data_IF_142817064017
#
_entry.id   IF_142817064017
#
_cell.length_a   1.000
_cell.length_b   1.000
_cell.length_c   1.000
_cell.angle_alpha   90.00
_cell.angle_beta   90.00
_cell.angle_gamma   90.00
#
_symmetry.space_group_name_H-M   'P 1'
#
loop_
_entity.id
_entity.type
_entity.pdbx_description
1 polymer ?
#
# COMPACT_ATOMS: atom_id res chain seq x y z
N UNK A 1 -38.59 -152.41 -49.27
CA UNK A 1 -37.19 -151.91 -49.20
C UNK A 1 -37.29 -150.56 -50.30
N UNK A 2 -36.76 -149.56 -49.61
CA UNK A 2 -35.96 -148.79 -50.43
C UNK A 2 -34.75 -148.93 -50.64
N UNK A 3 -34.22 -148.66 -51.99
CA UNK A 3 -33.03 -148.89 -52.25
C UNK A 3 -31.97 -148.01 -51.78
N UNK A 4 -30.87 -148.97 -51.08
CA UNK A 4 -29.73 -147.75 -50.30
C UNK A 4 -29.18 -146.61 -51.06
N UNK A 5 -29.49 -146.98 -52.73
CA UNK A 5 -29.18 -145.81 -53.31
C UNK A 5 -29.37 -144.87 -53.62
N UNK A 6 -30.68 -144.91 -53.50
CA UNK A 6 -31.38 -143.35 -53.47
C UNK A 6 -31.61 -142.19 -52.42
N UNK A 7 -31.36 -143.48 -51.07
CA UNK A 7 -31.21 -142.64 -49.71
C UNK A 7 -29.66 -141.61 -49.98
N UNK A 8 -28.97 -142.01 -50.62
CA UNK A 8 -27.73 -141.58 -50.75
C UNK A 8 -27.80 -140.40 -51.03
N UNK A 9 -28.12 -140.73 -52.57
CA UNK A 9 -28.39 -139.48 -53.64
C UNK A 9 -29.05 -138.56 -52.89
N UNK A 10 -30.19 -138.59 -52.31
CA UNK A 10 -30.85 -137.58 -51.46
C UNK A 10 -30.06 -136.82 -50.81
N UNK A 11 -28.75 -137.60 -49.97
CA UNK A 11 -28.10 -137.16 -49.12
C UNK A 11 -26.82 -136.26 -49.21
N UNK A 12 -26.20 -136.57 -51.13
CA UNK A 12 -25.77 -136.00 -51.35
C UNK A 12 -26.03 -134.49 -51.73
N UNK A 13 -27.66 -134.43 -52.74
CA UNK A 13 -28.28 -133.25 -52.68
C UNK A 13 -28.44 -132.83 -51.29
N UNK A 14 -28.42 -133.04 -50.75
CA UNK A 14 -28.72 -131.86 -49.44
C UNK A 14 -27.07 -131.33 -48.78
N UNK A 15 -26.18 -132.38 -49.15
CA UNK A 15 -24.93 -132.15 -48.97
C UNK A 15 -24.17 -130.61 -49.93
N UNK A 16 -24.63 -130.98 -51.45
CA UNK A 16 -24.36 -130.21 -52.14
C UNK A 16 -25.26 -128.86 -51.75
N UNK A 17 -26.85 -128.74 -52.03
CA UNK A 17 -27.27 -127.08 -51.21
C UNK A 17 -26.82 -127.05 -50.01
N UNK A 18 -26.73 -127.04 -48.87
CA UNK A 18 -25.79 -126.86 -47.52
C UNK A 18 -24.81 -126.25 -48.04
N UNK A 19 -23.92 -126.96 -48.97
CA UNK A 19 -22.42 -126.28 -49.27
C UNK A 19 -22.66 -124.91 -50.17
N UNK A 20 -23.16 -125.05 -51.12
CA UNK A 20 -23.57 -123.96 -51.79
C UNK A 20 -24.45 -122.69 -50.67
N UNK A 21 -25.50 -123.03 -49.58
CA UNK A 21 -26.11 -121.80 -49.03
C UNK A 21 -24.59 -121.34 -48.11
N UNK A 22 -23.69 -122.54 -47.38
CA UNK A 22 -22.81 -122.09 -46.80
C UNK A 22 -22.09 -120.95 -47.32
N UNK A 23 -21.56 -121.33 -48.70
CA UNK A 23 -21.01 -120.44 -49.79
C UNK A 23 -21.37 -119.37 -49.87
N UNK A 24 -23.03 -118.96 -50.14
CA UNK A 24 -23.62 -117.78 -50.64
C UNK A 24 -23.80 -117.09 -49.46
N UNK A 25 -23.82 -117.50 -48.21
CA UNK A 25 -24.00 -116.73 -46.47
C UNK A 25 -22.73 -116.03 -46.34
N UNK A 26 -21.70 -117.13 -46.53
CA UNK A 26 -20.49 -116.38 -46.71
C UNK A 26 -19.94 -115.11 -47.18
N UNK A 27 -20.49 -115.46 -48.87
CA UNK A 27 -20.45 -114.13 -49.42
C UNK A 27 -20.97 -112.85 -49.24
N UNK A 28 -22.53 -112.89 -49.07
CA UNK A 28 -23.41 -112.49 -48.21
C UNK A 28 -22.42 -111.63 -47.24
N UNK A 29 -21.98 -112.49 -46.04
CA UNK A 29 -21.60 -111.42 -45.29
C UNK A 29 -20.61 -110.92 -44.98
N UNK A 30 -19.43 -111.71 -45.58
CA UNK A 30 -18.11 -110.81 -46.60
C UNK A 30 -18.54 -109.41 -47.38
N UNK A 31 -20.23 -109.67 -48.20
CA UNK A 31 -20.06 -108.47 -49.25
C UNK A 31 -20.79 -107.23 -47.72
N UNK A 32 -21.39 -107.58 -47.10
CA UNK A 32 -22.13 -106.80 -45.68
C UNK A 32 -21.18 -106.08 -44.94
N UNK A 33 -20.17 -107.10 -44.74
CA UNK A 33 -18.53 -106.96 -44.25
C UNK A 33 -18.20 -105.89 -44.84
N UNK A 34 -18.08 -105.90 -45.82
CA UNK A 34 -17.28 -104.88 -46.73
C UNK A 34 -18.01 -103.76 -46.80
N UNK A 35 -19.15 -103.93 -47.06
CA UNK A 35 -19.58 -102.24 -47.27
C UNK A 35 -19.88 -101.46 -46.16
N UNK A 36 -20.08 -102.44 -45.20
CA UNK A 36 -20.25 -101.52 -43.88
C UNK A 36 -18.80 -100.91 -43.43
N UNK A 37 -17.48 -101.86 -43.45
CA UNK A 37 -16.36 -101.14 -43.47
C UNK A 37 -15.94 -100.23 -44.45
N UNK A 38 -16.40 -100.15 -45.43
CA UNK A 38 -16.24 -99.01 -46.59
C UNK A 38 -16.82 -97.85 -46.01
N UNK A 39 -17.99 -98.08 -45.61
CA UNK A 39 -18.80 -97.16 -45.33
C UNK A 39 -18.48 -96.74 -44.40
N UNK A 40 -17.83 -97.08 -42.99
CA UNK A 40 -17.35 -96.71 -41.75
C UNK A 40 -15.84 -96.04 -42.34
N UNK A 41 -14.96 -96.69 -43.23
CA UNK A 41 -13.48 -95.88 -43.30
C UNK A 41 -13.61 -94.91 -43.99
N UNK A 42 -14.97 -94.87 -44.88
CA UNK A 42 -15.32 -93.24 -45.39
C UNK A 42 -15.86 -92.47 -44.72
N UNK A 43 -16.45 -92.71 -43.67
CA UNK A 43 -16.98 -91.64 -42.83
C UNK A 43 -15.87 -91.15 -41.95
N UNK A 44 -15.16 -92.21 -41.41
CA UNK A 44 -13.96 -91.56 -39.95
C UNK A 44 -12.50 -91.07 -41.15
N UNK A 45 -12.43 -91.51 -42.40
CA UNK A 45 -11.34 -90.84 -43.07
C UNK A 45 -12.03 -89.33 -43.51
N UNK A 46 -13.41 -88.97 -43.91
CA UNK A 46 -13.76 -87.64 -43.63
C UNK A 46 -13.64 -87.02 -42.83
N UNK A 47 -14.62 -87.47 -41.86
CA UNK A 47 -14.34 -86.36 -40.25
C UNK A 47 -12.93 -86.28 -40.02
N UNK A 48 -12.01 -87.45 -40.68
CA UNK A 48 -10.73 -87.04 -40.01
C UNK A 48 -9.77 -85.91 -40.98
N UNK A 49 -10.31 -86.06 -42.17
CA UNK A 49 -9.62 -84.98 -43.07
C UNK A 49 -10.11 -83.42 -42.93
N UNK A 50 -11.71 -83.53 -42.68
CA UNK A 50 -11.83 -81.84 -42.08
C UNK A 50 -11.40 -81.36 -40.76
N UNK A 51 -11.33 -82.73 -39.48
CA UNK A 51 -11.07 -82.27 -38.67
C UNK A 51 -9.25 -81.74 -38.92
N UNK A 52 -8.28 -82.49 -39.64
CA UNK A 52 -7.03 -81.85 -40.18
C UNK A 52 -6.86 -80.87 -40.57
N UNK A 53 -8.31 -80.35 -41.55
CA UNK A 53 -7.73 -78.74 -41.77
C UNK A 53 -8.16 -77.95 -40.89
N UNK A 54 -8.97 -78.24 -40.11
CA UNK A 54 -9.59 -77.13 -38.73
C UNK A 54 -8.36 -77.47 -37.60
N UNK A 55 -7.49 -78.27 -37.23
CA UNK A 55 -6.46 -78.18 -36.51
C UNK A 55 -5.32 -77.36 -37.53
N UNK A 56 -5.28 -77.58 -38.50
CA UNK A 56 -4.41 -76.69 -39.36
C UNK A 56 -5.07 -74.88 -39.30
N UNK A 57 -5.88 -74.82 -38.94
CA UNK A 57 -6.29 -73.39 -38.22
C UNK A 57 -7.43 -73.08 -39.33
N UNK A 58 -8.17 -73.87 -40.22
CA UNK A 58 -9.03 -73.26 -41.51
C UNK A 58 -10.65 -73.90 -40.56
N UNK A 59 -11.11 -72.62 -39.51
CA UNK A 59 -12.24 -72.46 -39.12
C UNK A 59 -13.41 -72.47 -40.23
N UNK A 60 -13.39 -72.29 -41.67
CA UNK A 60 -13.99 -72.14 -42.63
C UNK A 60 -14.78 -73.47 -42.76
N UNK A 61 -14.37 -74.43 -42.65
CA UNK A 61 -15.08 -75.96 -43.22
C UNK A 61 -16.08 -76.30 -42.31
N UNK A 62 -16.55 -77.32 -42.61
CA UNK A 62 -17.87 -78.13 -42.35
C UNK A 62 -17.85 -79.91 -42.44
N UNK A 63 -18.51 -80.55 -41.51
CA UNK A 63 -18.21 -82.10 -41.47
C UNK A 63 -19.59 -82.24 -41.84
N UNK A 64 -19.98 -82.63 -42.95
CA UNK A 64 -21.25 -83.28 -43.69
C UNK A 64 -21.04 -84.97 -43.88
N UNK A 65 -21.65 -85.60 -43.42
CA UNK A 65 -21.73 -86.98 -43.52
C UNK A 65 -23.55 -87.24 -43.74
N UNK A 66 -23.27 -88.11 -44.51
CA UNK A 66 -25.09 -88.45 -45.09
C UNK A 66 -25.29 -89.48 -44.38
N UNK A 67 -26.37 -89.48 -43.46
CA UNK A 67 -26.84 -90.92 -42.26
C UNK A 67 -27.67 -89.76 -41.54
N UNK A 68 -28.18 -91.18 -40.68
CA UNK A 68 -28.20 -91.00 -39.44
C UNK A 68 -28.45 -91.74 -38.19
N UNK A 69 -26.55 -92.21 -38.21
CA UNK A 69 -25.76 -92.51 -37.70
C UNK A 69 -25.18 -92.07 -36.62
N UNK A 70 -24.73 -93.37 -35.92
CA UNK A 70 -23.36 -92.28 -34.86
C UNK A 70 -21.90 -91.58 -35.39
N UNK A 71 -21.83 -91.81 -36.62
CA UNK A 71 -20.93 -90.80 -37.30
C UNK A 71 -22.21 -89.27 -37.75
N UNK A 72 -22.95 -89.71 -38.24
CA UNK A 72 -24.12 -87.81 -38.17
C UNK A 72 -24.03 -87.52 -37.25
N UNK A 73 -24.55 -87.84 -35.82
CA UNK A 73 -23.95 -87.23 -34.72
C UNK A 73 -22.62 -86.89 -34.36
N UNK A 74 -21.84 -87.43 -34.82
CA UNK A 74 -20.12 -87.36 -34.12
C UNK A 74 -19.90 -86.07 -35.41
N UNK A 75 -20.01 -85.76 -36.58
CA UNK A 75 -20.06 -84.95 -37.31
C UNK A 75 -20.90 -83.97 -37.13
N UNK A 76 -22.11 -83.75 -36.17
CA UNK A 76 -22.57 -82.52 -35.39
C UNK A 76 -21.75 -81.60 -34.46
N UNK A 77 -21.52 -83.16 -33.64
CA UNK A 77 -20.85 -82.36 -32.25
C UNK A 77 -19.52 -82.16 -32.48
N UNK A 78 -18.71 -82.45 -34.02
CA UNK A 78 -17.35 -81.77 -34.32
C UNK A 78 -17.93 -80.84 -34.97
N UNK A 79 -18.78 -80.27 -35.91
CA UNK A 79 -19.28 -79.05 -36.46
C UNK A 79 -19.74 -77.91 -35.09
N UNK A 80 -20.25 -77.87 -34.07
CA UNK A 80 -20.98 -77.55 -33.22
C UNK A 80 -19.03 -76.83 -32.08
N UNK A 81 -17.68 -78.12 -32.08
CA UNK A 81 -16.90 -77.91 -31.63
C UNK A 81 -16.08 -77.03 -32.39
N UNK A 82 -16.22 -77.04 -33.78
CA UNK A 82 -15.78 -75.83 -34.67
C UNK A 82 -16.25 -74.46 -34.00
N UNK A 83 -17.72 -74.66 -34.61
CA UNK A 83 -18.24 -73.20 -34.14
C UNK A 83 -18.14 -72.80 -32.90
N UNK A 84 -17.67 -73.52 -31.70
CA UNK A 84 -17.36 -72.61 -30.70
C UNK A 84 -16.21 -72.04 -30.81
N UNK A 85 -15.03 -73.14 -31.60
CA UNK A 85 -13.41 -72.17 -31.45
C UNK A 85 -13.46 -71.31 -31.90
N UNK A 86 -14.50 -71.33 -33.39
CA UNK A 86 -14.12 -69.83 -34.66
C UNK A 86 -15.15 -68.83 -33.51
N UNK A 87 -15.97 -68.74 -32.83
CA UNK A 87 -16.50 -67.80 -31.82
C UNK A 87 -15.57 -67.35 -30.90
N UNK A 88 -14.94 -68.21 -30.08
CA UNK A 88 -13.92 -67.87 -29.16
C UNK A 88 -13.10 -66.84 -30.07
N UNK A 89 -12.26 -67.50 -31.31
CA UNK A 89 -11.56 -66.55 -32.15
C UNK A 89 -11.58 -65.13 -32.27
N UNK A 90 -13.21 -65.20 -32.61
CA UNK A 90 -13.42 -64.03 -33.22
C UNK A 90 -13.60 -63.07 -31.58
N UNK A 91 -14.22 -63.53 -31.05
CA UNK A 91 -14.01 -62.88 -29.82
C UNK A 91 -12.89 -61.95 -29.19
N UNK A 92 -11.88 -63.08 -29.16
CA UNK A 92 -10.59 -63.08 -29.09
C UNK A 92 -9.95 -61.83 -29.68
N UNK A 93 -10.72 -61.93 -31.01
CA UNK A 93 -9.67 -60.53 -31.97
C UNK A 93 -10.34 -59.44 -31.46
N UNK A 94 -11.44 -59.46 -31.46
CA UNK A 94 -12.67 -57.79 -30.85
C UNK A 94 -12.27 -57.68 -29.83
N UNK A 95 -11.40 -58.30 -28.92
CA UNK A 95 -10.97 -58.44 -27.65
C UNK A 95 -9.28 -57.42 -27.68
N UNK A 96 -8.80 -58.32 -28.76
CA UNK A 96 -7.42 -57.57 -29.01
C UNK A 96 -7.27 -56.32 -29.53
N UNK A 97 -8.29 -55.84 -30.63
CA UNK A 97 -8.47 -54.61 -31.47
C UNK A 97 -8.91 -53.90 -30.13
N UNK A 98 -9.80 -54.08 -29.39
CA UNK A 98 -10.32 -52.95 -27.90
C UNK A 98 -8.99 -52.70 -27.25
N UNK A 99 -8.16 -53.77 -26.89
CA UNK A 99 -6.91 -53.24 -26.03
C UNK A 99 -5.67 -52.32 -26.98
N UNK A 100 -5.50 -52.42 -28.20
CA UNK A 100 -4.71 -51.77 -28.70
C UNK A 100 -5.33 -50.18 -29.42
N UNK A 101 -6.99 -50.11 -28.88
CA UNK A 101 -7.60 -49.00 -29.11
C UNK A 101 -7.29 -48.56 -27.68
N UNK A 102 -7.38 -48.43 -26.64
CA UNK A 102 -7.35 -48.62 -24.98
C UNK A 102 -5.81 -47.97 -25.00
N UNK A 103 -4.48 -48.62 -25.37
CA UNK A 103 -3.04 -48.42 -25.80
C UNK A 103 -3.21 -46.95 -26.65
N UNK A 104 -3.80 -46.87 -27.35
CA UNK A 104 -3.41 -45.65 -28.21
C UNK A 104 -4.07 -44.65 -26.99
N UNK A 105 -5.33 -44.16 -26.50
CA UNK A 105 -5.33 -43.63 -25.14
C UNK A 105 -4.41 -43.09 -24.45
N UNK A 106 -4.18 -44.57 -23.71
CA UNK A 106 -3.26 -44.34 -22.64
C UNK A 106 -1.82 -43.91 -23.14
N UNK A 107 -1.46 -43.80 -24.06
CA UNK A 107 -0.15 -43.17 -24.66
C UNK A 107 -0.57 -42.21 -25.32
N UNK A 108 -1.75 -41.63 -25.54
CA UNK A 108 -2.00 -40.14 -25.63
C UNK A 108 -2.33 -39.46 -24.51
N UNK A 109 -2.76 -39.67 -23.32
CA UNK A 109 -3.30 -39.60 -21.78
C UNK A 109 -1.71 -39.38 -21.39
N UNK A 110 -0.88 -40.24 -21.53
CA UNK A 110 0.39 -40.29 -20.88
C UNK A 110 1.37 -39.01 -21.34
N UNK A 111 1.44 -38.63 -22.82
CA UNK A 111 1.80 -37.67 -23.41
C UNK A 111 1.74 -36.37 -23.04
N UNK A 112 0.29 -36.57 -22.62
CA UNK A 112 -0.67 -35.15 -22.12
C UNK A 112 -0.15 -34.21 -20.80
N UNK A 113 -0.18 -35.82 -20.47
CA UNK A 113 0.47 -35.53 -19.01
C UNK A 113 2.03 -35.03 -18.66
N UNK A 114 3.00 -35.74 -19.47
CA UNK A 114 3.99 -35.06 -19.96
C UNK A 114 4.55 -33.94 -19.69
N UNK A 115 3.63 -33.39 -21.12
CA UNK A 115 3.25 -32.02 -21.10
C UNK A 115 2.80 -31.21 -20.25
N UNK A 116 1.56 -31.52 -19.41
CA UNK A 116 1.27 -30.70 -18.27
C UNK A 116 2.58 -30.19 -17.32
N UNK A 117 2.99 -32.21 -16.61
CA UNK A 117 3.58 -31.77 -16.05
C UNK A 117 5.32 -31.25 -15.98
N UNK A 118 5.70 -30.41 -17.03
CA UNK A 118 6.85 -29.96 -17.36
C UNK A 118 6.33 -28.26 -17.36
N UNK A 119 5.23 -28.24 -17.90
CA UNK A 119 4.56 -26.66 -18.07
C UNK A 119 4.40 -26.46 -16.17
N UNK A 120 3.74 -27.64 -15.39
CA UNK A 120 3.90 -27.40 -13.61
C UNK A 120 5.14 -26.76 -13.49
N UNK A 121 6.52 -27.62 -13.65
CA UNK A 121 7.77 -27.70 -13.13
C UNK A 121 8.34 -26.55 -13.94
N UNK A 122 7.88 -25.65 -15.13
CA UNK A 122 8.19 -24.53 -15.44
C UNK A 122 7.48 -23.15 -14.43
N UNK A 123 6.04 -23.79 -14.13
CA UNK A 123 5.47 -22.44 -12.99
C UNK A 123 6.20 -22.02 -11.96
N UNK A 124 6.13 -23.54 -11.02
CA UNK A 124 7.36 -23.86 -9.85
C UNK A 124 8.67 -22.66 -9.91
N UNK A 125 9.45 -23.16 -10.84
CA UNK A 125 10.58 -22.16 -11.21
C UNK A 125 10.09 -20.48 -11.15
N UNK A 126 9.61 -20.38 -11.57
CA UNK A 126 8.87 -18.80 -11.59
C UNK A 126 8.32 -18.24 -10.02
N UNK A 127 7.89 -19.21 -9.48
CA UNK A 127 7.33 -19.44 -7.99
C UNK A 127 8.67 -18.88 -8.00
N UNK A 128 9.37 -19.52 -7.30
CA UNK A 128 11.07 -19.54 -6.72
C UNK A 128 11.54 -18.43 -6.80
N UNK A 129 11.47 -17.77 -8.18
CA UNK A 129 12.46 -16.68 -8.23
C UNK A 129 11.50 -15.30 -7.61
N UNK A 130 10.51 -15.53 -7.89
CA UNK A 130 9.07 -14.52 -7.34
C UNK A 130 9.43 -15.04 -5.43
N UNK A 131 9.66 -15.86 -4.74
CA UNK A 131 9.64 -15.89 -3.36
C UNK A 131 10.97 -15.56 -2.77
N UNK A 132 11.93 -15.43 -4.02
CA UNK A 132 13.40 -14.91 -3.66
C UNK A 132 13.32 -12.87 -3.57
N UNK A 133 12.98 -13.07 -4.66
CA UNK A 133 12.44 -11.29 -5.06
C UNK A 133 11.69 -10.85 -3.66
N UNK A 134 10.76 -11.87 -3.54
CA UNK A 134 9.99 -11.43 -2.22
C UNK A 134 10.80 -10.90 -0.77
N UNK A 135 11.77 -12.12 -0.47
CA UNK A 135 12.52 -11.73 0.58
C UNK A 135 13.08 -10.71 0.54
N UNK A 136 14.03 -10.38 -0.55
CA UNK A 136 15.20 -9.18 -0.75
C UNK A 136 13.93 -8.38 -0.93
N UNK A 137 12.89 -7.95 -1.33
CA UNK A 137 12.12 -6.41 -1.01
C UNK A 137 11.96 -6.56 0.55
N UNK A 138 11.09 -7.58 0.98
CA UNK A 138 11.07 -7.61 2.29
C UNK A 138 12.19 -6.91 3.53
N UNK A 139 13.51 -7.22 3.26
CA UNK A 139 14.84 -7.05 3.76
C UNK A 139 14.97 -5.23 3.20
N UNK A 140 14.86 -5.29 2.68
CA UNK A 140 14.53 -3.49 1.75
C UNK A 140 13.74 -2.63 2.94
N UNK A 141 12.22 -3.32 2.58
CA UNK A 141 11.43 -2.83 3.93
C UNK A 141 11.72 -2.40 4.37
N UNK A 142 12.17 -3.53 5.53
CA UNK A 142 12.60 -3.26 6.99
C UNK A 142 13.76 -2.32 7.20
N UNK A 143 14.96 -2.09 6.36
CA UNK A 143 16.04 -1.58 6.41
C UNK A 143 15.27 0.17 6.16
N UNK A 144 14.11 0.56 5.41
CA UNK A 144 13.40 1.38 4.96
C UNK A 144 12.59 2.00 6.25
N UNK A 145 12.12 0.70 6.60
CA UNK A 145 11.66 1.19 8.83
C UNK A 145 12.07 1.82 9.64
N UNK A 146 13.84 0.97 9.65
CA UNK A 146 14.56 1.93 10.33
C UNK A 146 14.60 3.17 10.49
N UNK A 147 15.15 3.59 9.04
CA UNK A 147 15.34 4.88 8.71
C UNK A 147 14.11 5.82 8.66
N UNK A 148 13.37 5.08 8.80
CA UNK A 148 11.43 6.46 8.89
C UNK A 148 12.10 6.28 10.36
N UNK A 149 12.34 5.28 10.99
CA UNK A 149 12.32 5.71 12.71
C UNK A 149 13.41 6.79 13.03
N UNK A 150 14.54 6.71 12.65
CA UNK A 150 15.36 8.19 12.48
C UNK A 150 14.76 9.43 12.50
N UNK A 151 13.79 9.34 11.56
CA UNK A 151 13.51 10.88 10.93
C UNK A 151 12.00 10.92 11.90
N UNK A 152 11.22 9.78 12.20
CA UNK A 152 10.01 10.31 13.72
C UNK A 152 10.86 11.04 14.90
N UNK A 153 12.09 9.90 15.08
CA UNK A 153 12.87 10.70 16.53
C UNK A 153 13.11 11.99 16.25
N UNK A 154 13.97 12.65 14.74
CA UNK A 154 14.52 13.73 14.72
C UNK A 154 13.57 14.70 14.78
N UNK A 155 12.37 14.59 14.15
CA UNK A 155 10.70 15.02 13.48
C UNK A 155 10.48 15.77 15.22
N UNK A 156 10.36 14.67 15.66
CA UNK A 156 10.16 14.53 17.49
C UNK A 156 10.85 15.70 18.48
N UNK A 157 12.36 15.75 18.39
CA UNK A 157 13.04 16.23 18.91
C UNK A 157 12.91 17.51 18.44
N UNK A 158 12.66 17.86 16.90
CA UNK A 158 12.69 19.38 16.45
C UNK A 158 11.49 20.44 17.17
N UNK A 159 10.60 19.21 17.02
CA UNK A 159 9.29 19.70 17.79
C UNK A 159 9.04 20.22 19.04
N UNK A 160 9.99 19.47 20.14
CA UNK A 160 10.30 19.76 21.39
C UNK A 160 11.30 20.71 21.37
N UNK A 161 12.09 20.95 20.37
CA UNK A 161 12.65 22.25 20.69
C UNK A 161 12.41 23.66 20.15
N UNK A 162 11.35 23.34 19.26
CA UNK A 162 10.61 24.50 18.61
C UNK A 162 9.50 24.79 19.68
N UNK A 163 8.75 24.00 20.43
CA UNK A 163 7.73 23.98 21.34
C UNK A 163 8.10 25.33 22.87
N UNK A 164 9.76 24.75 22.73
CA UNK A 164 10.44 25.51 24.26
C UNK A 164 10.90 26.79 23.35
N UNK A 165 11.22 27.11 22.53
CA UNK A 165 11.52 28.32 21.29
C UNK A 165 10.47 29.09 21.47
N UNK A 166 9.24 28.43 21.19
CA UNK A 166 7.68 29.40 21.13
C UNK A 166 7.22 29.82 22.67
N UNK A 167 7.59 28.98 23.69
CA UNK A 167 7.17 29.20 25.00
C UNK A 167 8.12 30.38 25.43
N UNK A 168 9.33 30.12 25.18
CA UNK A 168 10.34 31.21 25.68
C UNK A 168 10.26 32.94 25.37
N UNK A 169 9.64 32.36 24.09
CA UNK A 169 9.40 33.77 22.88
C UNK A 169 8.50 34.50 23.75
N UNK A 170 6.99 33.90 23.61
CA UNK A 170 6.27 34.23 24.56
C UNK A 170 6.24 34.80 25.43
N UNK A 171 7.04 34.30 26.44
CA UNK A 171 7.21 35.08 27.50
C UNK A 171 7.84 36.18 27.43
N UNK A 172 9.00 36.40 26.39
CA UNK A 172 10.10 37.75 26.19
C UNK A 172 9.05 38.79 25.98
N UNK A 173 7.77 38.10 24.94
CA UNK A 173 6.62 38.77 24.39
C UNK A 173 5.98 39.92 25.43
N UNK A 174 5.83 39.12 26.42
CA UNK A 174 4.82 38.87 27.71
C UNK A 174 5.86 40.02 28.15
N UNK A 175 6.95 40.03 29.03
CA UNK A 175 7.56 41.15 29.13
C UNK A 175 7.66 42.69 28.04
N UNK A 176 8.16 42.09 26.99
CA UNK A 176 7.61 42.95 26.04
C UNK A 176 6.12 44.36 26.22
N UNK A 177 5.33 43.62 26.46
CA UNK A 177 3.89 44.48 26.60
C UNK A 177 4.01 44.62 27.79
N UNK A 178 4.63 44.40 29.22
CA UNK A 178 4.95 45.06 30.35
C UNK A 178 5.49 46.35 30.59
N UNK A 179 7.03 46.33 29.45
CA UNK A 179 7.20 47.58 29.37
C UNK A 179 6.49 48.92 28.54
N UNK A 180 5.92 48.32 27.16
CA UNK A 180 5.12 49.17 26.91
C UNK A 180 3.72 49.69 27.89
N UNK A 181 3.22 49.33 28.79
CA UNK A 181 2.46 49.85 30.00
C UNK A 181 2.98 51.00 30.35
N UNK A 182 4.06 50.73 31.06
CA UNK A 182 5.41 51.21 31.99
C UNK A 182 5.63 52.41 31.15
N UNK A 183 5.77 52.61 29.93
CA UNK A 183 6.10 53.66 29.23
C UNK A 183 4.97 54.73 28.90
N UNK A 184 3.71 53.74 28.52
CA UNK A 184 2.45 54.54 28.43
C UNK A 184 2.02 54.99 29.69
N UNK A 185 2.05 54.68 31.14
CA UNK A 185 2.03 55.46 32.28
C UNK A 185 3.22 56.56 32.17
N UNK A 186 4.29 56.55 31.91
CA UNK A 186 5.38 57.47 31.68
C UNK A 186 5.00 58.80 31.27
N UNK A 187 4.37 58.41 29.77
CA UNK A 187 3.98 59.09 29.03
C UNK A 187 2.86 59.94 29.60
N UNK A 188 1.70 59.22 30.03
CA UNK A 188 0.87 60.50 30.41
C UNK A 188 1.32 61.22 31.73
N UNK A 189 2.23 60.37 32.60
CA UNK A 189 2.69 61.30 33.67
C UNK A 189 3.38 62.57 33.08
N UNK A 190 4.09 62.26 31.81
CA UNK A 190 4.72 63.53 31.50
C UNK A 190 3.71 64.52 30.51
N UNK A 191 2.59 63.98 30.47
CA UNK A 191 1.55 65.35 29.59
C UNK A 191 0.95 66.31 31.11
N UNK A 192 0.81 65.36 31.99
CA UNK A 192 0.42 65.97 33.27
C UNK A 192 1.14 67.21 33.72
N UNK A 193 2.31 66.82 33.73
CA UNK A 193 3.66 67.80 34.22
C UNK A 193 3.69 68.96 33.19
N UNK A 194 3.93 68.44 31.86
CA UNK A 194 3.85 69.53 30.92
C UNK A 194 2.46 70.55 30.99
N UNK A 195 1.66 70.13 31.54
CA UNK A 195 -0.12 70.85 31.81
C UNK A 195 0.27 71.64 32.92
N UNK A 196 1.00 71.33 33.95
CA UNK A 196 1.47 71.77 35.16
C UNK A 196 2.47 73.01 34.80
N UNK A 197 3.23 72.67 34.08
CA UNK A 197 4.23 73.69 33.78
C UNK A 197 3.83 74.66 33.13
N UNK A 198 2.69 74.39 31.86
CA UNK A 198 2.15 75.45 31.11
C UNK A 198 1.75 76.44 32.23
N UNK A 199 0.66 76.24 32.97
CA UNK A 199 -0.09 76.66 33.99
C UNK A 199 0.81 77.24 34.82
N UNK A 200 1.76 77.41 35.53
CA UNK A 200 2.91 77.93 36.27
C UNK A 200 3.42 79.03 35.19
N UNK A 201 3.99 78.82 34.06
CA UNK A 201 4.42 80.18 33.26
C UNK A 201 3.39 80.95 33.16
N UNK A 202 1.74 80.70 32.29
CA UNK A 202 0.72 81.57 32.46
C UNK A 202 0.13 82.31 34.10
N UNK A 203 0.61 82.03 34.71
CA UNK A 203 1.04 82.50 36.06
C UNK A 203 2.16 83.68 36.34
N UNK A 204 3.33 83.10 35.58
CA UNK A 204 4.18 84.31 35.48
C UNK A 204 3.73 85.16 34.73
N UNK A 205 3.46 84.84 33.58
CA UNK A 205 3.11 85.92 32.75
C UNK A 205 2.01 86.91 33.19
N UNK A 206 1.22 86.66 33.87
CA UNK A 206 0.30 87.26 34.64
C UNK A 206 0.96 88.47 35.58
N UNK A 207 2.07 87.97 36.68
CA UNK A 207 2.31 88.62 37.55
C UNK A 207 3.54 89.11 36.66
N UNK A 208 4.19 89.21 35.66
CA UNK A 208 5.02 90.05 34.68
C UNK A 208 4.37 91.66 34.57
N UNK A 209 3.11 91.02 33.75
CA UNK A 209 2.09 92.30 33.66
C UNK A 209 1.74 92.85 34.29
N UNK A 210 1.04 92.59 35.67
CA UNK A 210 1.41 93.08 37.00
C UNK A 210 2.01 94.26 37.25
N UNK A 211 3.65 93.58 36.94
CA UNK A 211 5.09 94.36 37.32
C UNK A 211 5.11 95.20 36.13
N UNK A 212 4.83 95.48 35.08
CA UNK A 212 4.72 96.16 33.71
C UNK A 212 3.52 97.63 34.12
N UNK A 213 2.38 97.06 35.01
CA UNK A 213 1.56 98.24 35.27
C UNK A 213 2.04 98.78 36.32
N UNK A 214 2.66 98.34 37.48
CA UNK A 214 3.64 98.84 38.77
C UNK A 214 4.61 100.01 37.99
N UNK A 215 5.51 99.09 37.17
CA UNK A 215 6.60 100.52 36.72
C UNK A 215 5.94 101.41 35.76
N UNK A 216 4.75 101.38 34.82
CA UNK A 216 3.85 102.81 34.85
C UNK A 216 3.61 103.52 36.07
N UNK A 217 3.00 103.00 36.98
CA UNK A 217 2.76 103.82 37.72
C UNK A 217 4.18 104.61 38.98
N UNK A 218 5.35 103.56 38.95
CA UNK A 218 6.47 104.01 39.25
C UNK A 218 6.77 105.19 38.55
N UNK A 219 6.68 105.03 36.96
CA UNK A 219 7.58 106.32 36.00
C UNK A 219 6.37 107.35 36.23
N UNK A 220 5.37 107.21 36.27
CA UNK A 220 4.67 108.92 36.47
C UNK A 220 4.65 109.47 37.36
N UNK A 221 4.92 108.63 38.74
CA UNK A 221 5.16 109.16 40.19
C UNK A 221 6.33 109.38 39.97
N UNK A 222 7.75 109.49 39.82
CA UNK A 222 9.02 110.10 39.27
C UNK A 222 8.62 110.96 38.13
N UNK A 223 7.97 110.95 37.25
CA UNK A 223 7.71 111.92 36.38
C UNK A 223 7.33 113.46 37.35
N UNK A 224 5.96 113.18 37.75
CA UNK A 224 5.20 114.11 38.66
C UNK A 224 6.60 114.68 39.41
N UNK A 225 7.68 113.84 40.50
CA UNK A 225 8.26 114.54 41.11
C UNK A 225 9.46 115.38 40.12
N UNK A 226 9.82 114.78 39.56
CA UNK A 226 10.66 115.45 38.94
C UNK A 226 10.35 117.03 38.42
N UNK A 227 9.03 116.81 37.66
CA UNK A 227 8.46 118.40 37.68
C UNK A 227 8.19 119.00 39.28
N UNK A 228 7.42 118.43 40.00
CA UNK A 228 7.76 119.32 41.48
C UNK A 228 8.96 119.70 41.71
N UNK A 229 9.71 118.72 41.48
CA UNK A 229 11.06 119.56 42.02
C UNK A 229 11.60 120.56 41.35
N UNK A 230 11.23 120.62 39.77
CA UNK A 230 11.35 121.23 38.98
C UNK A 230 10.79 123.15 39.52
N UNK A 231 9.73 123.14 39.91
CA UNK A 231 8.60 123.76 40.22
C UNK A 231 9.40 124.39 41.61
N UNK A 232 9.90 122.96 42.41
CA UNK A 232 10.91 123.78 43.68
C UNK A 232 12.04 124.54 43.46
N UNK A 233 12.50 123.98 42.52
CA UNK A 233 13.99 124.68 42.21
C UNK A 233 13.66 125.97 42.08
N UNK A 234 12.70 126.20 40.54
CA UNK A 234 12.36 127.93 40.13
C UNK A 234 11.69 128.53 41.64
N UNK A 235 11.35 128.24 41.95
CA UNK A 235 10.54 128.77 43.66
C UNK A 235 11.78 129.14 44.67
N UNK A 236 12.78 128.43 44.33
CA UNK A 236 14.05 128.05 45.61
C UNK A 236 14.97 129.53 45.13
N UNK A 237 14.96 129.72 43.48
CA UNK A 237 15.69 130.45 43.01
C UNK A 237 15.65 132.08 43.10
N UNK A 238 14.15 131.82 42.83
CA UNK A 238 13.34 133.23 43.18
C UNK A 238 13.02 133.88 44.55
N UNK A 239 13.41 133.30 45.67
CA UNK A 239 14.07 133.49 46.87
C UNK A 239 15.02 134.09 47.29
N UNK A 240 15.76 133.87 45.86
CA UNK A 240 17.12 134.86 46.28
C UNK A 240 17.96 133.62 47.08
N UNK A 241 18.71 134.23 48.56
CA UNK A 241 19.68 133.77 49.07
C UNK A 241 19.44 133.09 50.03
N UNK A 242 17.73 133.25 50.85
CA UNK A 242 17.04 132.45 51.74
C UNK A 242 16.22 131.46 51.46
N UNK A 243 16.85 131.08 49.73
CA UNK A 243 16.50 129.84 49.29
C UNK A 243 17.39 128.83 48.62
N UNK A 244 18.54 129.23 48.97
CA UNK A 244 19.51 128.37 48.86
C UNK A 244 19.93 126.98 49.03
N UNK A 245 19.30 126.84 50.63
CA UNK A 245 19.30 125.55 50.96
C UNK A 245 18.24 124.30 50.10
N UNK A 246 16.95 125.16 50.07
CA UNK A 246 15.94 124.81 49.50
C UNK A 246 16.42 123.93 47.82
N UNK A 247 16.86 125.43 47.11
CA UNK A 247 17.38 124.66 45.49
C UNK A 247 18.40 123.77 45.53
N UNK A 248 19.17 123.41 46.52
CA UNK A 248 20.06 121.98 46.81
C UNK A 248 19.16 120.89 46.91
N UNK A 249 18.57 121.00 47.92
CA UNK A 249 17.31 119.92 47.97
C UNK A 249 16.49 119.26 46.82
N UNK A 250 15.80 120.37 46.04
CA UNK A 250 14.91 120.35 44.98
C UNK A 250 16.12 119.81 43.88
N UNK A 251 16.89 119.99 43.67
CA UNK A 251 18.15 119.78 42.41
C UNK A 251 18.37 118.15 42.58
N UNK A 252 18.63 117.98 44.44
CA UNK A 252 18.79 116.48 44.89
C UNK A 252 17.49 115.80 44.14
N UNK A 253 16.56 115.94 44.53
CA UNK A 253 14.70 115.69 44.78
C UNK A 253 15.32 115.30 42.84
N UNK A 254 14.96 116.35 42.29
CA UNK A 254 15.07 116.07 40.63
C UNK A 254 16.13 115.16 40.34
N UNK A 255 16.76 115.09 40.50
CA UNK A 255 18.27 113.76 40.26
C UNK A 255 17.77 112.91 40.65
N UNK A 256 17.38 112.15 42.05
CA UNK A 256 16.68 110.76 41.64
C UNK A 256 15.77 110.65 41.48
N UNK A 257 14.75 111.75 41.05
CA UNK A 257 13.64 111.24 40.19
C UNK A 257 13.84 110.56 38.63
N UNK A 258 14.70 111.67 37.93
CA UNK A 258 15.35 111.05 36.73
C UNK A 258 15.71 109.82 36.76
N UNK A 259 16.94 109.76 38.17
CA UNK A 259 17.26 108.49 37.80
C UNK A 259 16.63 106.97 38.37
N UNK A 260 15.07 107.43 39.38
CA UNK A 260 14.54 106.68 39.43
C UNK A 260 13.41 106.19 37.86
N UNK A 261 13.15 107.07 37.14
CA UNK A 261 12.54 106.92 35.84
C UNK A 261 13.22 106.04 34.56
N UNK A 262 14.51 106.64 34.71
CA UNK A 262 15.93 105.35 34.28
C UNK A 262 15.65 104.07 34.51
N UNK A 263 15.96 104.00 35.87
CA UNK A 263 15.32 102.73 36.70
C UNK A 263 14.40 102.08 36.21
N UNK A 264 12.98 102.49 36.32
CA UNK A 264 11.88 101.67 36.09
C UNK A 264 12.04 101.22 34.54
N UNK A 265 13.02 102.15 33.48
CA UNK A 265 12.82 102.14 32.20
C UNK A 265 14.14 100.81 31.95
N UNK A 266 14.86 100.46 32.16
CA UNK A 266 15.86 99.17 32.76
C UNK A 266 15.04 98.38 33.04
N UNK A 267 14.56 97.96 33.94
CA UNK A 267 13.36 97.31 34.93
C UNK A 267 12.02 96.67 34.09
N UNK A 268 11.56 97.74 33.17
CA UNK A 268 10.16 97.77 32.08
C UNK A 268 11.09 96.49 31.33
N UNK A 269 12.38 97.13 30.62
CA UNK A 269 13.38 96.36 29.33
C UNK A 269 13.37 94.54 29.99
N UNK A 270 13.60 94.52 31.33
CA UNK A 270 13.38 93.20 32.00
C UNK A 270 12.54 92.57 31.82
N UNK A 271 11.42 93.25 31.93
CA UNK A 271 10.05 92.53 32.37
C UNK A 271 9.56 92.13 30.88
N UNK A 272 9.65 92.92 29.61
CA UNK A 272 9.69 92.95 28.55
C UNK A 272 10.24 91.43 27.74
N UNK A 273 11.47 91.81 28.48
CA UNK A 273 12.27 90.61 27.82
C UNK A 273 11.89 88.98 28.92
N UNK A 274 11.09 88.79 30.36
CA UNK A 274 10.56 87.91 30.46
C UNK A 274 9.74 87.37 29.97
N UNK A 275 8.30 88.44 29.79
CA UNK A 275 7.54 88.09 29.09
C UNK A 275 7.70 86.94 27.35
N UNK A 276 8.67 87.89 26.74
CA UNK A 276 9.07 87.01 25.60
C UNK A 276 9.39 85.80 25.88
N UNK A 277 10.41 85.79 26.45
CA UNK A 277 11.18 84.28 27.19
C UNK A 277 9.79 83.33 27.70
N UNK A 278 8.75 84.14 28.72
CA UNK A 278 7.72 83.79 28.76
C UNK A 278 6.46 82.85 27.69
N UNK A 279 6.56 83.86 26.61
CA UNK A 279 5.37 83.33 25.88
C UNK A 279 6.80 82.39 24.67
N UNK A 280 7.76 82.02 24.74
CA UNK A 280 8.47 81.17 23.85
C UNK A 280 8.38 79.71 24.90
N UNK A 281 8.52 79.71 25.70
CA UNK A 281 8.62 78.67 26.81
C UNK A 281 7.10 77.76 26.33
N UNK A 282 6.26 78.66 26.80
CA UNK A 282 4.59 78.32 26.02
C UNK A 282 4.40 77.08 24.81
N UNK A 283 5.13 78.12 23.67
CA UNK A 283 5.33 77.40 23.06
C UNK A 283 6.03 76.26 22.69
N UNK A 284 6.97 75.92 23.59
CA UNK A 284 7.87 74.97 23.42
C UNK A 284 6.92 74.06 24.33
N UNK A 285 6.72 74.41 25.13
CA UNK A 285 5.38 73.02 25.82
C UNK A 285 4.59 72.68 25.53
N UNK A 286 3.73 73.43 24.17
CA UNK A 286 3.09 73.10 23.61
C UNK A 286 3.50 72.27 22.47
N UNK A 287 4.48 72.14 21.93
CA UNK A 287 5.44 71.02 21.21
C UNK A 287 5.74 70.02 21.57
N UNK A 288 5.95 69.79 22.83
CA UNK A 288 6.44 68.91 23.75
C UNK A 288 4.58 67.82 23.98
N UNK A 289 3.70 68.73 24.17
CA UNK A 289 2.82 68.21 24.09
C UNK A 289 1.91 67.47 22.80
N UNK A 290 2.70 67.90 21.90
CA UNK A 290 2.16 67.38 20.17
C UNK A 290 3.34 65.62 20.50
N UNK A 291 4.65 66.15 20.91
CA UNK A 291 5.29 65.10 20.72
C UNK A 291 4.71 63.52 21.76
N UNK A 292 4.18 64.22 22.82
CA UNK A 292 3.66 63.14 23.88
C UNK A 292 2.15 62.49 23.24
N UNK A 293 1.29 63.04 22.27
CA UNK A 293 0.68 62.64 21.48
C UNK A 293 0.77 61.94 20.69
N UNK A 294 2.07 62.06 19.79
CA UNK A 294 2.69 61.53 18.86
C UNK A 294 3.35 59.98 19.64
N UNK A 295 4.00 60.20 20.38
CA UNK A 295 4.50 59.03 21.46
C UNK A 295 3.08 57.79 21.74
N UNK A 296 2.02 58.36 22.80
CA UNK A 296 1.11 57.73 22.53
C UNK A 296 0.31 57.13 21.80
N UNK A 297 0.39 57.08 20.45
CA UNK A 297 -0.10 56.47 19.25
C UNK A 297 0.92 55.35 18.83
N UNK A 298 2.09 55.65 18.75
CA UNK A 298 3.14 54.65 18.69
C UNK A 298 3.04 53.67 19.85
N UNK A 299 3.54 54.12 20.84
CA UNK A 299 2.86 52.98 21.90
C UNK A 299 1.60 52.13 21.55
N UNK A 300 0.92 52.66 21.37
CA UNK A 300 -0.46 51.81 21.29
C UNK A 300 -0.47 50.82 20.03
N UNK A 301 0.21 51.86 18.98
CA UNK A 301 0.60 50.37 17.75
C UNK A 301 1.65 49.33 17.81
N UNK A 302 2.67 49.48 18.99
CA UNK A 302 3.46 48.65 19.27
C UNK A 302 2.81 47.76 20.26
N UNK A 303 1.79 47.99 21.29
CA UNK A 303 0.49 46.83 21.80
C UNK A 303 0.15 46.21 21.01
N UNK A 304 -0.41 46.46 19.70
CA UNK A 304 -0.97 45.65 19.15
C UNK A 304 -0.15 44.72 18.41
N UNK A 305 1.05 45.56 17.99
CA UNK A 305 2.01 44.64 17.22
C UNK A 305 2.40 43.24 18.56
N UNK A 306 2.97 43.59 19.33
CA UNK A 306 3.17 42.53 20.52
C UNK A 306 1.75 41.26 20.55
N UNK A 307 0.53 42.58 20.93
CA UNK A 307 -0.82 41.31 21.06
C UNK A 307 -0.78 39.82 19.88
N UNK A 308 -0.14 40.75 18.61
CA UNK A 308 -0.51 39.92 17.04
C UNK A 308 0.69 38.81 17.76
N UNK A 309 1.63 39.28 17.49
CA UNK A 309 3.12 38.16 18.21
C UNK A 309 2.67 37.45 18.89
N UNK A 310 2.34 37.37 20.08
CA UNK A 310 1.74 36.44 21.23
C UNK A 310 0.53 35.56 20.32
N UNK A 311 -0.27 36.41 19.51
CA UNK A 311 -1.32 35.34 19.37
C UNK A 311 -0.54 34.22 17.99
N UNK A 312 -0.21 35.04 17.37
CA UNK A 312 0.44 33.70 16.56
C UNK A 312 1.38 32.86 16.96
N UNK A 313 2.25 32.95 18.12
CA UNK A 313 3.38 31.74 18.88
C UNK A 313 1.86 31.09 19.67
N UNK A 314 0.73 31.46 19.99
CA UNK A 314 0.00 30.59 20.61
C UNK A 314 -0.66 29.26 19.78
N UNK A 315 -0.48 30.45 18.14
CA UNK A 315 -1.30 29.22 17.38
C UNK A 315 0.00 28.03 16.85
N UNK A 316 1.18 28.57 17.06
CA UNK A 316 2.71 27.89 16.63
C UNK A 316 2.29 26.71 17.85
N UNK A 317 2.38 26.87 18.40
CA UNK A 317 2.01 25.95 19.83
C UNK A 317 0.99 24.57 19.85
N UNK A 318 -0.10 25.09 18.85
CA UNK A 318 -1.07 24.40 18.82
C UNK A 318 -0.79 23.51 17.52
N UNK A 319 -0.22 24.10 16.48
CA UNK A 319 0.04 23.64 15.66
C UNK A 319 1.21 22.57 15.68
N UNK A 320 2.40 22.62 16.67
CA UNK A 320 3.11 21.68 17.22
C UNK A 320 2.74 20.51 17.49
N UNK A 321 1.56 20.58 18.29
CA UNK A 321 0.69 19.42 19.24
C UNK A 321 0.06 18.84 18.46
N UNK A 322 -0.34 19.31 17.44
CA UNK A 322 -0.86 18.23 16.08
C UNK A 322 0.16 17.83 15.26
N UNK A 323 1.40 18.76 15.14
CA UNK A 323 2.38 17.62 14.81
C UNK A 323 2.88 16.43 15.79
N UNK A 324 3.13 16.20 16.71
CA UNK A 324 3.34 15.59 18.09
C UNK A 324 2.37 14.56 17.34
N UNK A 325 1.01 14.34 17.72
CA UNK A 325 0.04 13.64 17.48
C UNK A 325 0.24 13.24 16.37
N UNK A 326 0.69 13.16 15.05
CA UNK A 326 0.67 13.14 14.09
C UNK A 326 1.98 12.03 13.89
N UNK A 327 2.99 12.50 14.11
CA UNK A 327 4.50 11.69 14.26
C UNK A 327 4.27 10.34 15.49
N UNK A 328 3.32 10.35 16.65
CA UNK A 328 3.28 8.74 17.30
C UNK A 328 2.34 8.41 16.49
N UNK A 329 1.00 8.89 15.64
CA UNK A 329 0.76 7.75 14.75
C UNK A 329 1.05 7.32 13.46
N UNK A 330 2.22 7.99 12.83
CA UNK A 330 3.20 7.58 12.19
C UNK A 330 4.10 6.28 12.92
N UNK A 331 4.32 6.52 14.11
CA UNK A 331 5.18 5.99 15.04
C UNK A 331 3.94 4.35 14.67
N UNK A 332 3.20 4.07 15.57
CA UNK A 332 1.93 3.35 15.62
C UNK A 332 1.90 2.81 14.19
N UNK A 333 2.16 3.38 12.68
CA UNK A 333 1.74 2.83 11.99
C UNK A 333 2.55 2.08 11.27
N UNK A 334 4.17 2.77 11.23
CA UNK A 334 5.33 1.82 11.77
C UNK A 334 5.74 0.45 11.60
N UNK A 335 5.18 0.47 13.23
CA UNK A 335 4.89 -1.13 13.47
C UNK A 335 4.23 -1.89 12.97
N UNK A 336 3.15 -1.84 12.90
CA UNK A 336 1.73 -2.67 12.04
C UNK A 336 2.69 -2.69 10.81
N UNK A 337 3.12 -1.93 10.08
CA UNK A 337 4.23 -2.18 8.47
C UNK A 337 5.28 -3.24 9.24
N UNK A 338 5.64 -3.46 9.91
CA UNK A 338 6.76 -4.25 9.99
C UNK A 338 6.25 -5.28 10.05
N UNK A 339 5.17 -5.78 11.18
CA UNK A 339 4.46 -6.84 11.49
C UNK A 339 4.07 -7.34 10.25
N UNK A 340 3.64 -6.76 9.62
CA UNK A 340 3.15 -6.79 8.25
C UNK A 340 4.18 -7.82 7.46
N UNK A 341 5.44 -6.81 7.08
CA UNK A 341 6.84 -7.15 6.41
C UNK A 341 6.93 -8.89 6.55
N UNK A 342 6.81 -8.71 8.43
CA UNK A 342 7.22 -10.11 9.02
C UNK A 342 6.33 -11.12 8.65
N UNK A 343 4.87 -11.28 8.50
CA UNK A 343 4.28 -11.98 8.23
C UNK A 343 4.41 -12.37 6.70
N UNK A 344 4.70 -11.33 5.61
CA UNK A 344 5.51 -11.82 4.27
C UNK A 344 6.16 -12.85 4.61
N UNK A 345 7.23 -12.59 5.08
CA UNK A 345 8.29 -13.30 4.74
C UNK A 345 8.09 -14.55 5.21
N UNK A 346 7.11 -14.82 6.75
CA UNK A 346 6.51 -16.32 6.52
C UNK A 346 5.85 -16.67 5.92
N UNK A 347 5.20 -15.96 5.45
CA UNK A 347 4.08 -16.72 4.02
C UNK A 347 5.25 -17.13 3.18
N UNK A 348 6.69 -15.73 2.39
CA UNK A 348 7.17 -16.60 1.85
C UNK A 348 8.02 -17.58 1.68
N UNK A 349 8.60 -17.72 3.42
CA UNK A 349 9.26 -19.35 3.78
C UNK A 349 7.96 -20.45 3.13
N UNK A 350 6.92 -20.22 3.42
CA UNK A 350 5.89 -21.10 3.56
C UNK A 350 5.60 -21.59 2.06
N UNK A 351 5.99 -20.61 1.22
CA UNK A 351 5.63 -20.79 -0.19
C UNK A 351 7.04 -21.43 -0.83
N UNK A 352 8.05 -21.37 -0.61
CA UNK A 352 9.11 -21.96 -1.15
C UNK A 352 9.07 -23.57 -0.56
N UNK A 353 8.97 -23.60 1.01
CA UNK A 353 8.55 -25.20 0.85
C UNK A 353 7.29 -25.91 0.01
N UNK A 354 6.78 -24.97 0.13
CA UNK A 354 5.52 -26.05 -0.77
C UNK A 354 5.71 -25.81 -2.05
N UNK A 355 6.87 -24.83 -3.03
CA UNK A 355 6.85 -25.12 -4.10
C UNK A 355 8.09 -26.35 -4.08
N UNK A 356 8.93 -26.87 -3.38
CA UNK A 356 9.84 -27.98 -3.32
C UNK A 356 9.15 -29.05 -2.60
N UNK A 357 7.81 -29.35 -2.02
CA UNK A 357 7.04 -30.46 -2.32
C UNK A 357 6.57 -30.63 -3.79
N UNK A 358 6.04 -29.39 -4.11
CA UNK A 358 5.46 -29.56 -5.11
C UNK A 358 6.68 -30.16 -7.05
N UNK A 359 7.65 -29.92 -6.56
CA UNK A 359 8.50 -30.06 -7.31
C UNK A 359 9.21 -31.33 -7.22
N UNK A 360 9.34 -32.01 -5.99
CA UNK A 360 9.25 -33.74 -5.74
C UNK A 360 7.89 -34.19 -6.33
N UNK A 361 6.77 -34.02 -6.41
CA UNK A 361 5.90 -34.21 -6.70
C UNK A 361 5.43 -34.70 -8.51
N UNK A 362 6.00 -33.63 -8.87
CA UNK A 362 6.39 -33.44 -10.58
C UNK A 362 7.37 -34.52 -10.98
N UNK A 363 8.43 -34.42 -10.08
CA UNK A 363 9.26 -35.11 -10.39
C UNK A 363 8.85 -37.21 -10.51
N UNK A 364 8.50 -36.82 -9.45
CA UNK A 364 7.84 -38.33 -9.34
C UNK A 364 6.77 -39.00 -10.55
N UNK A 365 6.00 -37.82 -10.45
CA UNK A 365 4.71 -37.94 -11.93
C UNK A 365 5.97 -38.47 -12.93
N UNK A 366 6.61 -37.52 -13.54
CA UNK A 366 7.55 -37.65 -14.65
C UNK A 366 7.91 -39.33 -14.74
N UNK A 367 8.63 -39.77 -13.57
CA UNK A 367 8.78 -41.27 -13.82
C UNK A 367 7.34 -42.00 -13.57
N UNK A 368 6.51 -42.19 -13.42
CA UNK A 368 5.30 -42.79 -13.50
C UNK A 368 4.49 -42.44 -14.74
N UNK A 369 4.81 -41.16 -15.37
CA UNK A 369 4.52 -41.58 -16.82
C UNK A 369 5.12 -42.39 -17.57
N UNK A 370 7.10 -42.36 -17.30
CA UNK A 370 7.61 -42.94 -17.77
C UNK A 370 7.39 -44.79 -17.79
N UNK A 371 7.01 -44.97 -16.68
CA UNK A 371 6.49 -46.09 -16.23
C UNK A 371 4.86 -46.78 -17.10
N UNK A 372 4.41 -45.69 -17.17
CA UNK A 372 2.83 -45.90 -17.88
C UNK A 372 3.22 -46.36 -19.88
N UNK A 373 4.33 -45.33 -20.30
CA UNK A 373 4.54 -45.49 -21.15
C UNK A 373 5.28 -46.92 -21.40
N UNK A 374 6.22 -47.24 -20.97
CA UNK A 374 6.74 -48.98 -21.08
C UNK A 374 5.25 -49.88 -21.03
N UNK A 375 4.57 -49.49 -19.84
CA UNK A 375 3.32 -50.68 -19.86
C UNK A 375 2.84 -50.39 -21.16
N UNK A 376 2.07 -49.72 -21.42
CA UNK A 376 1.29 -49.12 -22.78
C UNK A 376 2.24 -49.95 -23.97
N UNK A 377 3.27 -49.76 -24.01
CA UNK A 377 4.12 -50.18 -25.65
C UNK A 377 3.96 -51.75 -25.13
N UNK A 378 4.62 -52.36 -24.11
CA UNK A 378 4.08 -53.95 -23.94
C UNK A 378 3.21 -54.68 -24.40
N UNK A 379 1.67 -53.79 -23.71
CA UNK A 379 0.46 -54.25 -23.63
C UNK A 379 0.25 -54.42 -25.44
N UNK A 380 0.88 -53.13 -26.31
CA UNK A 380 0.69 -53.17 -27.72
C UNK A 380 1.21 -54.22 -28.14
N UNK A 381 2.70 -54.46 -27.95
CA UNK A 381 3.43 -55.66 -28.42
C UNK A 381 2.53 -57.14 -28.16
N UNK A 382 2.23 -57.08 -27.08
CA UNK A 382 1.41 -58.66 -26.22
C UNK A 382 -0.01 -58.59 -27.24
N UNK A 383 -0.65 -57.98 -27.48
CA UNK A 383 -1.69 -57.36 -28.07
C UNK A 383 -1.16 -57.58 -30.03
N UNK A 384 -0.44 -57.04 -29.87
CA UNK A 384 0.52 -57.62 -31.67
C UNK A 384 0.77 -58.73 -31.55
N UNK A 385 1.07 -59.15 -30.77
CA UNK A 385 1.66 -60.90 -31.12
C UNK A 385 0.23 -61.74 -30.98
N UNK A 386 -0.62 -61.50 -30.00
CA UNK A 386 -1.89 -61.83 -29.91
C UNK A 386 -2.97 -61.70 -31.30
N UNK A 387 -2.90 -61.08 -31.84
CA UNK A 387 -3.45 -60.46 -33.35
C UNK A 387 -2.66 -61.69 -34.52
N UNK A 388 -1.69 -61.75 -33.97
CA UNK A 388 -0.80 -62.92 -35.20
C UNK A 388 -0.84 -64.14 -34.97
N UNK A 389 -0.67 -64.59 -33.32
CA UNK A 389 -1.69 -65.54 -33.30
C UNK A 389 -3.26 -66.17 -33.77
N UNK A 390 -3.79 -64.77 -33.75
CA UNK A 390 -4.88 -64.92 -34.17
C UNK A 390 -5.44 -65.60 -35.28
N UNK A 391 -4.43 -64.22 -36.18
CA UNK A 391 -4.46 -64.63 -37.68
C UNK A 391 -4.21 -65.95 -38.59
N UNK A 392 -3.09 -66.95 -38.00
CA UNK A 392 -3.25 -68.29 -38.20
C UNK A 392 -4.43 -68.58 -38.40
N UNK A 393 -5.55 -68.54 -37.68
CA UNK A 393 -7.16 -69.31 -38.13
C UNK A 393 -7.43 -68.16 -38.87
N UNK A 394 -8.09 -69.11 -40.17
CA UNK A 394 -8.95 -69.12 -40.98
C UNK A 394 -10.64 -68.49 -40.62
N UNK A 395 -11.51 -67.91 -39.84
CA UNK A 395 -12.68 -67.69 -39.74
C UNK A 395 -13.50 -67.18 -40.90
#
# INVERSE_FOLDING_TARGET
MIPESEIIAQAESIKMISAVMIILTIIIAALIGWLLSANIDHAIKHIMSKLELAASGDLTISVDVKGKDEFSVLAGSTNDMINNVKGLIKKTKTVSDKVEDSVQVVTESAKDLLGGTREITSAIEEIEKGVVQQAEDSEECLRLMDNLSDKINLVSENSVKIARIAEDTTNIVGEGIESINELKTNAKTNVDITYNVIDEILKLKESSKSNENILGAINEIAEQTTLLSLNASIEAARAGEAGRGFAVVAGEIRKLAEQSVKSADEIRKIVADINDKTNDTVNIARKAEDIVDVQDKSLKRAEEVFGHIQSQFGELISNLDEITNGVDTIAEAKVHTIDSIQSISAVSQQTAAASEEVTETASKQLERVEQLNMAAENLNNNSSDLNNAIDLFKI
#
